data_IF_092422489833
#
_entry.id   IF_092422489833
#
_cell.length_a   1.000
_cell.length_b   1.000
_cell.length_c   1.000
_cell.angle_alpha   90.00
_cell.angle_beta   90.00
_cell.angle_gamma   90.00
#
_symmetry.space_group_name_H-M   'P 1'
#
loop_
_entity.id
_entity.type
_entity.pdbx_description
1 polymer ?
#
# COMPACT_ATOMS: atom_id res chain seq x y z
N UNK A 1 -0.33 -14.61 -16.48
CA UNK A 1 -1.80 -14.30 -15.86
C UNK A 1 -2.46 -13.41 -16.80
N UNK A 2 -3.82 -13.95 -17.00
CA UNK A 2 -4.67 -12.58 -17.94
C UNK A 2 -5.17 -11.62 -16.95
N UNK A 3 -5.51 -10.60 -17.35
CA UNK A 3 -6.67 -9.41 -16.50
C UNK A 3 -7.43 -8.89 -17.51
N UNK A 4 -8.53 -8.48 -16.77
CA UNK A 4 -9.58 -7.24 -17.56
C UNK A 4 -9.24 -5.93 -17.77
N UNK A 5 -9.70 -5.09 -18.33
CA UNK A 5 -9.85 -3.87 -18.73
C UNK A 5 -10.42 -3.52 -16.61
N UNK A 6 -11.39 -3.59 -16.01
CA UNK A 6 -11.54 -3.36 -15.44
C UNK A 6 -10.61 -3.56 -13.85
N UNK A 7 -9.90 -5.05 -14.35
CA UNK A 7 -9.28 -4.71 -13.06
C UNK A 7 -8.15 -4.08 -13.15
N UNK A 8 -7.46 -3.75 -14.55
CA UNK A 8 -6.53 -2.71 -14.59
C UNK A 8 -6.46 -1.48 -14.51
N UNK A 9 -8.14 -0.72 -14.60
CA UNK A 9 -8.57 0.35 -14.18
C UNK A 9 -8.60 0.47 -12.20
N UNK A 10 -9.00 -0.67 -11.71
CA UNK A 10 -9.24 -0.98 -10.65
C UNK A 10 -7.77 -0.41 -9.84
N UNK A 11 -6.76 -1.04 -10.61
CA UNK A 11 -4.96 -1.38 -10.04
C UNK A 11 -4.85 0.15 -10.05
N UNK A 12 -4.77 0.66 -11.45
CA UNK A 12 -4.26 2.29 -11.19
C UNK A 12 -5.36 3.73 -10.45
N UNK A 13 -6.55 2.76 -10.19
CA UNK A 13 -7.24 3.66 -9.07
C UNK A 13 -6.52 3.78 -7.36
N UNK A 14 -6.80 2.41 -7.44
CA UNK A 14 -6.18 1.98 -6.18
C UNK A 14 -4.32 3.10 -5.62
N UNK A 15 -3.88 2.93 -6.42
CA UNK A 15 -2.70 3.35 -7.15
C UNK A 15 -2.56 5.20 -6.33
N UNK A 16 -3.71 5.74 -6.84
CA UNK A 16 -4.07 6.87 -6.96
C UNK A 16 -4.64 7.47 -5.19
N UNK A 17 -4.97 6.33 -4.87
CA UNK A 17 -6.03 6.39 -3.33
C UNK A 17 -4.90 7.50 -2.49
N UNK A 18 -3.73 6.82 -1.92
CA UNK A 18 -2.83 7.72 -1.16
C UNK A 18 -3.03 8.92 -1.75
N UNK A 19 -2.42 9.53 -2.58
CA UNK A 19 -2.10 11.00 -2.86
C UNK A 19 -3.65 11.81 -3.00
N UNK A 20 -4.61 11.19 -3.02
CA UNK A 20 -6.04 12.01 -3.08
C UNK A 20 -6.57 11.49 -1.72
N UNK A 21 -5.84 10.74 -0.79
CA UNK A 21 -6.28 10.70 0.62
C UNK A 21 -5.84 12.08 1.10
N UNK A 22 -4.43 12.32 0.98
CA UNK A 22 -3.44 13.59 1.24
C UNK A 22 -4.25 14.72 1.33
N UNK A 23 -4.36 14.73 -0.73
CA UNK A 23 -5.07 16.17 -0.90
C UNK A 23 -6.56 16.61 -0.59
N UNK A 24 -7.00 15.34 -0.32
CA UNK A 24 -8.69 15.83 0.25
C UNK A 24 -8.82 16.06 2.23
N UNK A 25 -7.12 15.60 2.48
CA UNK A 25 -7.82 15.66 4.00
C UNK A 25 -6.90 16.84 4.21
N UNK A 26 -5.90 17.21 3.60
CA UNK A 26 -5.01 17.96 4.18
C UNK A 26 -5.17 19.49 2.78
N UNK A 27 -4.99 19.42 1.63
CA UNK A 27 -5.56 20.36 0.53
C UNK A 27 -4.84 20.04 -0.52
N UNK A 28 -4.35 20.33 -1.56
CA UNK A 28 -3.49 20.38 -2.69
C UNK A 28 -2.14 20.79 -2.43
N UNK A 29 -1.97 21.93 -1.66
CA UNK A 29 -0.79 21.90 -0.77
C UNK A 29 -0.11 21.50 0.00
N UNK A 30 -0.79 20.44 0.78
CA UNK A 30 0.34 19.32 1.30
C UNK A 30 0.37 18.12 0.89
N UNK A 31 0.09 17.92 -0.75
CA UNK A 31 0.59 16.67 -1.66
C UNK A 31 1.77 16.53 -1.18
N UNK A 32 2.02 15.38 -0.76
CA UNK A 32 3.68 15.16 -1.38
C UNK A 32 4.41 14.59 -2.20
N UNK A 33 5.57 14.38 -2.26
CA UNK A 33 6.67 13.25 -3.53
C UNK A 33 6.47 12.16 -3.06
N UNK A 34 5.50 11.32 -1.51
CA UNK A 34 5.56 9.49 -1.60
C UNK A 34 4.85 9.52 -2.52
N UNK A 35 4.03 9.61 -3.41
CA UNK A 35 3.62 8.96 -4.34
C UNK A 35 3.83 8.45 -6.01
N UNK A 36 5.07 8.98 -6.26
CA UNK A 36 5.97 9.14 -7.32
C UNK A 36 5.96 7.87 -7.46
N UNK A 37 6.78 6.18 -7.25
CA UNK A 37 6.58 5.19 -7.40
C UNK A 37 5.42 4.86 -7.85
N UNK A 38 3.84 4.97 -7.09
CA UNK A 38 2.60 5.03 -7.56
C UNK A 38 2.21 4.98 -8.76
N UNK A 39 2.74 6.56 -9.17
CA UNK A 39 2.26 7.10 -9.94
C UNK A 39 2.99 6.80 -11.50
N UNK A 40 4.29 6.17 -11.04
CA UNK A 40 5.04 5.78 -12.31
C UNK A 40 4.51 4.29 -12.74
N UNK A 41 3.95 3.61 -11.85
CA UNK A 41 3.63 2.01 -11.74
C UNK A 41 2.17 2.61 -13.11
N UNK A 42 1.23 3.64 -11.86
CA UNK A 42 -0.17 3.94 -13.00
C UNK A 42 0.45 4.19 -14.46
N UNK A 43 0.90 4.62 -14.88
CA UNK A 43 1.51 5.74 -15.80
C UNK A 43 2.06 4.57 -17.32
N UNK A 44 2.98 3.71 -16.29
CA UNK A 44 3.32 2.25 -17.13
C UNK A 44 2.23 1.47 -17.71
N UNK A 45 1.31 1.01 -16.53
CA UNK A 45 0.17 0.61 -16.72
C UNK A 45 -0.67 0.66 -17.58
N UNK A 46 -1.11 2.38 -17.24
CA UNK A 46 -1.80 2.66 -18.82
C UNK A 46 -1.56 3.03 -19.95
N UNK A 47 0.04 2.79 -19.75
CA UNK A 47 1.23 2.59 -21.42
C UNK A 47 0.77 1.39 -21.76
N UNK A 48 0.97 0.22 -21.39
CA UNK A 48 0.58 -1.08 -21.87
C UNK A 48 -0.69 -1.50 -21.91
N UNK A 49 -1.81 -0.68 -21.35
CA UNK A 49 -3.30 -0.89 -21.48
C UNK A 49 -3.37 -0.26 -22.95
N UNK A 50 -2.70 0.89 -23.04
CA UNK A 50 -3.11 1.70 -24.87
C UNK A 50 -2.28 1.40 -25.91
N UNK A 51 -0.91 0.57 -25.58
CA UNK A 51 0.29 0.53 -26.68
C UNK A 51 0.27 -1.36 -26.92
N UNK A 52 0.32 -2.12 -25.48
CA UNK A 52 0.06 -3.19 -25.62
C UNK A 52 -0.81 -4.52 -25.36
N UNK A 53 -1.69 -3.94 -25.08
CA UNK A 53 -3.28 -4.56 -24.36
C UNK A 53 -4.54 -4.19 -25.38
N UNK A 54 -4.20 -3.02 -26.30
CA UNK A 54 -5.22 -2.23 -27.52
C UNK A 54 -6.38 -2.31 -26.87
N UNK A 55 -6.11 -1.38 -25.33
CA UNK A 55 -7.69 -1.30 -24.34
C UNK A 55 -8.21 0.36 -24.69
N UNK A 56 -7.64 1.31 -25.73
CA UNK A 56 -8.01 1.99 -25.36
C UNK A 56 -8.47 1.55 -26.91
N UNK A 57 -9.93 3.06 -26.67
CA UNK A 57 -11.31 2.88 -27.22
C UNK A 57 -10.69 3.77 -28.77
N UNK A 58 -9.95 4.24 -28.60
CA UNK A 58 -9.98 5.64 -29.75
C UNK A 58 -8.65 4.85 -30.85
N UNK A 59 -7.81 4.10 -30.20
CA UNK A 59 -6.56 3.20 -31.12
C UNK A 59 -6.82 1.90 -31.60
N UNK A 60 -7.90 1.06 -30.43
CA UNK A 60 -8.22 0.51 -30.82
C UNK A 60 -7.89 -0.97 -30.33
N UNK A 61 -8.12 -2.35 -30.77
CA UNK A 61 -7.23 -3.27 -30.64
C UNK A 61 -6.19 -3.70 -31.20
N UNK A 62 -4.80 -2.80 -31.37
CA UNK A 62 -3.84 -2.93 -32.07
C UNK A 62 -2.88 -2.94 -30.69
N UNK A 63 -1.85 -3.35 -30.94
CA UNK A 63 -0.53 -3.40 -30.48
C UNK A 63 0.26 -2.80 -30.80
N UNK A 64 0.95 -1.19 -30.80
CA UNK A 64 2.18 -0.63 -31.11
C UNK A 64 2.75 -0.76 -30.77
N UNK A 65 3.78 -2.00 -30.27
CA UNK A 65 4.64 -1.81 -29.55
C UNK A 65 6.04 -1.59 -29.67
N UNK A 66 7.21 -1.06 -29.31
CA UNK A 66 8.61 -1.40 -29.17
C UNK A 66 8.54 -2.87 -28.21
N UNK A 67 9.24 -3.92 -28.69
CA UNK A 67 9.79 -5.48 -27.97
C UNK A 67 11.27 -4.72 -27.08
N UNK A 68 10.30 -4.70 -25.89
CA UNK A 68 11.49 -4.71 -24.89
C UNK A 68 12.31 -5.90 -24.77
N UNK A 69 11.82 -7.17 -25.44
CA UNK A 69 12.36 -8.31 -25.61
C UNK A 69 13.11 -9.34 -26.50
N UNK A 70 13.51 -8.88 -27.26
CA UNK A 70 14.19 -9.22 -28.32
C UNK A 70 15.27 -8.67 -29.28
N UNK A 71 16.36 -7.78 -28.65
CA UNK A 71 17.55 -7.20 -29.41
C UNK A 71 18.61 -8.68 -29.38
N UNK A 72 18.41 -9.65 -29.75
CA UNK A 72 19.01 -11.01 -29.96
C UNK A 72 19.16 -11.69 -31.39
N UNK A 73 18.46 -11.46 -32.19
CA UNK A 73 18.76 -11.89 -33.51
C UNK A 73 19.56 -11.22 -34.52
N UNK A 74 20.50 -10.57 -35.08
CA UNK A 74 21.08 -11.11 -36.22
C UNK A 74 21.11 -10.52 -37.92
N UNK A 75 19.85 -9.74 -37.69
CA UNK A 75 18.61 -9.21 -38.68
C UNK A 75 18.41 -8.22 -38.49
N UNK A 76 18.63 -6.65 -38.86
CA UNK A 76 18.15 -5.38 -38.57
C UNK A 76 16.85 -5.64 -38.42
N UNK A 77 16.47 -5.04 -37.40
CA UNK A 77 15.13 -4.85 -36.58
C UNK A 77 15.22 -3.21 -36.95
N UNK A 78 13.90 -3.26 -38.05
CA UNK A 78 13.38 -2.10 -38.45
C UNK A 78 12.74 -1.64 -37.05
N UNK A 79 13.46 -0.61 -36.13
CA UNK A 79 12.22 -0.35 -34.95
C UNK A 79 11.57 0.28 -36.19
N UNK A 80 10.10 -0.27 -35.87
CA UNK A 80 9.04 0.22 -36.62
C UNK A 80 8.29 1.46 -35.53
N UNK A 81 9.51 2.41 -35.45
CA UNK A 81 9.09 4.04 -34.98
C UNK A 81 7.65 4.17 -34.90
N UNK A 82 7.24 4.62 -33.69
CA UNK A 82 5.80 5.00 -34.08
C UNK A 82 5.87 6.55 -35.02
N UNK A 83 5.17 6.96 -35.82
CA UNK A 83 4.99 7.98 -36.39
C UNK A 83 4.80 9.03 -35.37
N UNK A 84 5.37 10.14 -35.27
CA UNK A 84 4.76 11.48 -34.45
C UNK A 84 3.32 11.31 -33.75
N UNK A 85 2.46 11.59 -34.83
CA UNK A 85 1.38 11.64 -34.55
C UNK A 85 0.43 10.39 -33.78
N UNK A 86 1.45 9.18 -34.08
CA UNK A 86 0.49 8.01 -33.38
C UNK A 86 1.35 8.07 -31.97
N UNK A 87 2.28 8.42 -31.31
CA UNK A 87 3.21 8.79 -30.19
C UNK A 87 2.37 10.06 -29.34
N UNK A 88 1.70 11.42 -30.13
CA UNK A 88 0.77 12.50 -29.64
C UNK A 88 -0.60 11.06 -29.28
N UNK A 89 -0.49 10.40 -29.92
CA UNK A 89 -2.78 9.43 -29.87
C UNK A 89 -2.14 8.88 -28.61
N UNK A 90 -1.13 7.91 -28.85
CA UNK A 90 -0.84 7.39 -27.15
C UNK A 90 -0.70 8.21 -26.16
N UNK A 91 -0.18 9.08 -26.05
CA UNK A 91 0.27 9.75 -25.03
C UNK A 91 -1.23 10.50 -24.48
N UNK A 92 -2.34 11.38 -25.43
CA UNK A 92 -3.56 11.54 -25.13
C UNK A 92 -4.65 10.57 -24.31
N UNK A 93 -4.19 8.99 -25.11
CA UNK A 93 -4.85 7.92 -24.50
C UNK A 93 -4.60 7.35 -23.04
N UNK A 94 -2.88 7.38 -22.98
CA UNK A 94 -2.83 7.90 -21.55
C UNK A 94 -3.20 8.72 -20.77
N UNK A 95 -3.29 9.70 -20.81
CA UNK A 95 -3.41 11.08 -19.72
C UNK A 95 -5.10 10.40 -19.64
N UNK A 96 -6.27 10.04 -21.29
CA UNK A 96 -7.50 9.57 -20.46
C UNK A 96 -7.43 8.61 -19.66
N UNK A 97 -7.24 7.46 -19.54
CA UNK A 97 -6.91 6.45 -18.85
C UNK A 97 -6.38 6.89 -17.34
N UNK A 98 -5.47 7.54 -17.07
CA UNK A 98 -5.09 8.00 -15.79
C UNK A 98 -6.11 9.16 -15.34
N UNK A 99 -6.59 9.56 -16.31
CA UNK A 99 -7.58 11.37 -15.34
C UNK A 99 -8.85 10.79 -15.04
N UNK A 100 -9.31 9.85 -15.61
CA UNK A 100 -10.46 8.55 -15.35
C UNK A 100 -10.10 7.66 -14.21
N UNK A 101 -9.37 7.33 -13.98
CA UNK A 101 -9.51 5.99 -12.79
C UNK A 101 -8.68 7.49 -11.58
N UNK A 102 -8.42 8.60 -11.54
CA UNK A 102 -7.67 9.66 -10.72
C UNK A 102 -9.20 10.06 -10.53
N UNK A 103 -10.43 10.21 -11.29
CA UNK A 103 -11.71 11.09 -10.81
C UNK A 103 -12.32 9.72 -10.25
N UNK A 104 -12.33 8.25 -10.47
CA UNK A 104 -12.84 7.48 -10.50
C UNK A 104 -12.11 7.19 -8.69
N UNK A 105 -10.86 6.99 -8.32
CA UNK A 105 -10.66 6.87 -7.07
C UNK A 105 -10.96 8.16 -5.89
N UNK A 106 -10.74 9.46 -6.66
CA UNK A 106 -11.59 10.63 -5.65
C UNK A 106 -12.67 10.06 -5.59
N UNK A 107 -13.46 10.10 -6.19
CA UNK A 107 -15.37 10.19 -6.18
C UNK A 107 -15.49 8.80 -4.94
N UNK A 108 -14.94 7.35 -4.93
CA UNK A 108 -14.89 6.72 -3.86
C UNK A 108 -14.43 7.31 -2.72
N UNK A 109 -13.16 7.89 -3.03
CA UNK A 109 -12.83 8.43 -1.33
C UNK A 109 -13.83 9.34 -0.75
N UNK A 110 -14.39 10.49 -1.34
CA UNK A 110 -15.41 11.10 -0.77
C UNK A 110 -16.59 10.73 -0.72
N UNK A 111 -16.92 9.90 -1.41
CA UNK A 111 -17.79 8.69 -0.89
C UNK A 111 -17.89 7.96 0.29
N UNK A 112 -16.70 7.55 0.53
CA UNK A 112 -16.35 7.03 1.99
C UNK A 112 -15.67 7.22 2.68
N UNK A 113 -15.53 9.14 2.89
CA UNK A 113 -14.76 9.72 3.59
C UNK A 113 -14.49 9.73 5.19
N UNK A 114 -15.89 8.91 5.31
CA UNK A 114 -16.02 8.41 7.32
C UNK A 114 -14.85 6.88 7.10
N UNK A 115 -15.22 6.55 6.18
CA UNK A 115 -14.47 5.06 6.85
C UNK A 115 -12.76 5.26 6.28
N UNK A 116 -12.78 6.37 6.06
CA UNK A 116 -11.34 6.67 5.72
C UNK A 116 -10.51 7.42 6.93
N UNK A 117 -11.23 8.44 7.51
CA UNK A 117 -11.39 8.94 8.94
C UNK A 117 -11.23 7.84 9.88
N UNK A 118 -12.19 6.54 9.90
CA UNK A 118 -11.97 5.73 10.93
C UNK A 118 -11.08 4.99 10.76
N UNK A 119 -10.32 4.29 9.80
CA UNK A 119 -9.13 3.75 9.01
C UNK A 119 -8.02 4.87 9.92
N UNK A 120 -7.88 5.89 9.56
CA UNK A 120 -6.54 6.58 10.26
C UNK A 120 -6.82 6.54 11.28
N UNK A 121 -7.79 6.91 12.34
CA UNK A 121 -7.87 6.76 13.99
C UNK A 121 -7.21 5.84 14.33
N UNK A 122 -8.29 4.65 13.31
CA UNK A 122 -7.32 3.72 14.19
C UNK A 122 -5.92 3.04 14.00
N UNK A 123 -5.31 3.58 12.66
CA UNK A 123 -3.69 3.27 12.53
C UNK A 123 -3.14 4.35 13.43
N UNK A 124 -3.31 5.07 14.06
CA UNK A 124 -2.81 6.62 14.86
C UNK A 124 -2.64 5.64 16.49
N UNK A 125 -3.89 4.83 16.88
CA UNK A 125 -4.04 3.77 17.95
C UNK A 125 -3.22 2.87 17.98
N UNK A 126 -3.31 2.26 17.17
CA UNK A 126 -2.65 0.57 16.73
C UNK A 126 -1.63 0.25 15.63
N UNK A 127 -1.01 1.42 15.02
CA UNK A 127 -0.45 1.58 13.96
C UNK A 127 -0.38 0.59 12.80
N UNK A 128 -1.15 -0.68 13.34
CA UNK A 128 -1.82 -1.57 12.13
C UNK A 128 -2.90 -1.79 12.11
N UNK A 129 -3.88 -1.97 11.25
CA UNK A 129 -5.11 -2.78 11.25
C UNK A 129 -5.22 -4.00 10.36
N UNK A 130 -5.67 -4.74 10.79
CA UNK A 130 -5.96 -6.39 10.08
C UNK A 130 -7.51 -6.21 8.89
N UNK A 131 -7.08 -7.26 8.39
CA UNK A 131 -8.45 -7.69 7.63
C UNK A 131 -10.05 -7.31 8.28
N UNK A 132 -9.97 -8.20 8.99
CA UNK A 132 -10.98 -8.60 9.82
C UNK A 132 -11.70 -6.62 10.27
N UNK A 133 -11.02 -5.84 10.90
CA UNK A 133 -11.13 -4.79 11.41
C UNK A 133 -12.04 -4.00 9.88
N UNK A 134 -10.86 -3.83 8.67
CA UNK A 134 -11.25 -3.31 7.60
C UNK A 134 -12.95 -3.67 7.13
N UNK A 135 -13.08 -5.03 7.00
CA UNK A 135 -14.42 -5.42 7.04
C UNK A 135 -15.49 -4.85 8.09
N UNK A 136 -15.12 -4.88 9.32
CA UNK A 136 -16.17 -4.44 10.08
C UNK A 136 -16.53 -2.91 10.03
N UNK A 137 -15.26 -1.87 8.97
CA UNK A 137 -15.49 -0.30 8.78
C UNK A 137 -16.06 -0.55 7.66
N UNK A 138 -15.88 -1.43 6.49
CA UNK A 138 -16.41 -1.76 5.38
C UNK A 138 -18.00 -2.04 5.27
N UNK A 139 -18.63 -2.65 6.25
CA UNK A 139 -19.96 -3.15 6.91
C UNK A 139 -20.67 -1.68 7.69
N UNK A 140 -19.60 -1.18 8.30
CA UNK A 140 -20.30 -0.28 9.00
C UNK A 140 -20.33 -0.50 10.42
N UNK A 141 -19.82 -1.87 10.97
CA UNK A 141 -19.44 -2.07 12.41
C UNK A 141 -18.16 -1.22 12.85
N UNK A 142 -18.58 -1.22 14.20
CA UNK A 142 -17.61 -0.51 15.39
C UNK A 142 -15.72 -1.70 15.34
N UNK A 143 -15.14 -1.51 14.55
CA UNK A 143 -13.92 -2.38 14.58
C UNK A 143 -12.92 -2.59 16.09
N UNK A 144 -13.13 -4.22 16.29
CA UNK A 144 -12.73 -3.99 17.70
C UNK A 144 -11.11 -4.10 17.73
N UNK A 145 -10.19 -4.59 18.47
CA UNK A 145 -8.80 -4.62 19.13
C UNK A 145 -8.14 -5.38 17.73
N UNK A 146 -7.13 -5.36 17.27
CA UNK A 146 -6.31 -6.05 16.58
C UNK A 146 -5.69 -7.36 17.13
N UNK A 147 -5.88 -8.23 16.54
CA UNK A 147 -5.12 -9.69 17.34
C UNK A 147 -4.04 -10.04 17.92
N UNK A 148 -3.54 -9.37 17.80
CA UNK A 148 -1.84 -9.32 18.30
C UNK A 148 -2.07 -8.06 19.15
N UNK A 149 -2.52 -7.14 19.82
CA UNK A 149 -3.24 -6.05 20.58
C UNK A 149 -2.47 -6.79 21.93
N UNK A 150 -1.35 -6.53 22.67
CA UNK A 150 -1.26 -6.78 23.73
C UNK A 150 -1.60 -5.19 24.60
N UNK A 151 -2.30 -5.08 25.69
CA UNK A 151 -2.62 -3.77 26.27
C UNK A 151 -0.99 -3.74 26.76
N UNK A 152 0.10 -2.66 26.86
CA UNK A 152 1.16 -2.40 27.65
C UNK A 152 0.71 -1.45 29.00
N UNK A 153 -0.88 -1.34 28.90
CA UNK A 153 -0.99 -0.69 29.82
C UNK A 153 -1.06 -1.12 31.37
N UNK A 154 -1.61 -2.47 30.79
CA UNK A 154 -2.15 -3.06 32.11
C UNK A 154 -0.65 -4.15 32.79
N UNK A 155 0.02 -3.79 32.81
CA UNK A 155 1.46 -4.70 33.61
C UNK A 155 1.31 -3.86 35.45
N UNK A 156 0.80 -4.50 35.75
CA UNK A 156 0.95 -3.92 37.36
C UNK A 156 2.75 -3.62 37.92
N UNK A 157 2.86 -2.81 38.64
CA UNK A 157 4.36 -2.63 38.98
C UNK A 157 4.70 -3.62 39.58
N UNK A 158 6.28 -4.56 39.48
CA UNK A 158 6.24 -5.47 40.65
C UNK A 158 6.62 -5.21 42.04
N UNK A 159 6.08 -5.53 42.54
CA UNK A 159 5.58 -5.42 43.96
C UNK A 159 6.66 -4.93 44.47
N UNK A 160 7.45 -4.73 45.32
CA UNK A 160 9.06 -4.25 45.90
C UNK A 160 7.70 -4.67 47.11
N UNK A 161 8.83 -6.70 47.29
CA UNK A 161 8.88 -7.10 48.53
C UNK A 161 10.07 -6.68 49.36
N UNK A 162 9.87 -5.63 50.12
CA UNK A 162 11.01 -5.30 50.84
C UNK A 162 12.15 -6.02 51.41
N UNK A 163 13.51 -5.55 51.69
CA UNK A 163 14.61 -6.44 52.34
C UNK A 163 14.08 -6.24 53.25
N UNK A 164 14.22 -7.62 54.50
CA UNK A 164 14.32 -7.77 55.75
C UNK A 164 16.09 -8.62 56.05
N UNK A 165 16.75 -7.92 56.31
CA UNK A 165 18.00 -8.16 56.57
C UNK A 165 18.28 -8.44 58.23
N UNK A 166 18.81 -9.52 58.71
CA UNK A 166 18.97 -9.75 60.39
C UNK A 166 20.06 -10.61 60.06
N UNK A 167 21.07 -10.84 60.34
CA UNK A 167 22.40 -10.79 60.89
C UNK A 167 22.79 -11.98 61.50
N UNK A 168 24.23 -12.23 61.62
CA UNK A 168 25.05 -13.34 62.34
C UNK A 168 25.18 -14.67 62.49
N UNK A 169 26.42 -14.94 62.36
CA UNK A 169 27.22 -15.90 62.47
C UNK A 169 28.19 -15.79 63.88
N UNK A 170 28.24 -16.66 64.50
CA UNK A 170 29.91 -17.57 64.56
C UNK A 170 30.13 -18.80 65.10
N UNK A 171 30.87 -19.86 63.96
CA UNK A 171 31.76 -20.68 64.52
C UNK A 171 31.32 -21.68 65.44
N UNK A 172 32.23 -22.96 64.94
CA UNK A 172 32.22 -23.88 65.54
C UNK A 172 32.36 -25.34 65.05
N UNK A 173 34.08 -25.80 64.98
CA UNK A 173 34.17 -26.95 64.17
C UNK A 173 34.25 -27.71 65.49
N UNK A 174 34.44 -29.39 65.68
CA UNK A 174 34.99 -30.45 65.49
C UNK A 174 34.33 -31.92 64.56
N UNK A 175 34.65 -32.21 64.08
CA UNK A 175 35.78 -33.86 63.88
C UNK A 175 34.92 -35.16 63.86
N UNK A 176 35.46 -35.89 63.72
CA UNK A 176 34.87 -37.56 63.59
C UNK A 176 33.77 -38.11 64.20
N UNK A 177 33.33 -39.14 63.14
CA UNK A 177 34.35 -40.46 62.93
C UNK A 177 33.44 -41.35 62.20
N UNK A 178 34.22 -41.95 61.54
CA UNK A 178 33.39 -43.17 60.36
C UNK A 178 33.01 -44.19 61.17
N UNK A 179 32.31 -45.24 60.52
CA UNK A 179 32.56 -46.52 60.53
C UNK A 179 32.91 -47.25 59.05
#
# INVERSE_FOLDING_TARGET
>A
YSYSKETLESQISSLYGGRLAEELIFGQQAVTTGASNDIQRATELAHNMVTKWGLSDNMGPLSYGEDDGDMFMGRGGQHKGVSDLTAKQIDEDVRIVINRNYERAKDLLVEHMEKLHIMAKLLIKYETIDSAQIDAIMEGREPGEPKDWTDRSSTPPPSASAESDSSESPSGKPADQLP
#
